data_IF_326303469056
#
_entry.id   IF_326303469056
#
_cell.length_a   1.000
_cell.length_b   1.000
_cell.length_c   1.000
_cell.angle_alpha   90.00
_cell.angle_beta   90.00
_cell.angle_gamma   90.00
#
_symmetry.space_group_name_H-M   'P 1'
#
loop_
_entity.id
_entity.type
_entity.pdbx_description
1 polymer ?
#
# COMPACT_ATOMS: atom_id res chain seq x y z
N UNK A 1 9.10 -2.41 19.88
CA UNK A 1 7.67 -3.03 18.35
C UNK A 1 6.33 -1.51 18.59
N UNK A 2 6.57 -0.48 17.81
CA UNK A 2 5.45 0.37 18.29
C UNK A 2 4.38 0.26 17.85
N UNK A 3 3.34 0.62 18.78
CA UNK A 3 1.76 0.41 18.91
C UNK A 3 1.20 0.57 17.45
N UNK A 4 0.87 -0.67 16.93
CA UNK A 4 0.22 -1.01 15.49
C UNK A 4 -1.30 -0.64 15.29
N UNK A 5 -1.70 -0.07 16.47
CA UNK A 5 -3.16 0.31 16.64
C UNK A 5 -3.22 1.88 17.15
N UNK A 6 -2.37 2.65 17.83
CA UNK A 6 -2.59 4.25 17.55
C UNK A 6 -2.40 4.68 16.51
N UNK A 7 -1.76 4.27 15.67
CA UNK A 7 -1.67 4.74 14.24
C UNK A 7 -2.38 4.30 12.93
N UNK A 8 -3.67 2.92 13.57
CA UNK A 8 -4.31 2.46 12.55
C UNK A 8 -5.52 3.22 12.61
N UNK A 9 -5.56 4.26 13.13
CA UNK A 9 -7.01 5.22 12.82
C UNK A 9 -6.54 6.35 11.80
N UNK A 10 -5.14 6.70 11.75
CA UNK A 10 -4.68 7.86 10.87
C UNK A 10 -4.35 7.44 9.63
N UNK A 11 -4.20 5.80 9.37
CA UNK A 11 -3.16 4.83 8.39
C UNK A 11 -4.72 4.27 7.81
N UNK A 12 -4.66 4.29 6.78
CA UNK A 12 -5.90 3.44 5.63
C UNK A 12 -5.02 2.59 5.00
N UNK A 13 -5.18 1.43 5.02
CA UNK A 13 -4.45 0.28 3.73
C UNK A 13 -5.59 -0.21 2.50
N UNK A 14 -5.23 0.25 1.26
CA UNK A 14 -5.78 -0.69 0.50
C UNK A 14 -5.29 -1.66 -0.12
N UNK A 15 -5.48 -3.25 -0.52
CA UNK A 15 -4.82 -3.91 -1.25
C UNK A 15 -6.35 -4.21 -2.19
N UNK A 16 -4.88 -3.70 -3.64
CA UNK A 16 -5.26 -4.17 -4.79
C UNK A 16 -5.18 -3.09 -5.69
N UNK A 17 -3.74 -2.60 -6.43
CA UNK A 17 -3.78 -1.66 -7.43
C UNK A 17 -4.98 -0.94 -8.69
N UNK A 18 -6.28 -1.84 -8.86
CA UNK A 18 -6.47 -1.74 -9.80
C UNK A 18 -7.37 -0.68 -10.02
N UNK A 19 -7.55 0.14 -11.04
CA UNK A 19 -8.82 1.38 -10.82
C UNK A 19 -9.96 1.32 -9.77
N UNK A 20 -10.54 0.07 -9.41
CA UNK A 20 -11.21 0.09 -8.01
C UNK A 20 -10.30 0.66 -6.80
N UNK A 21 -9.40 -0.46 -6.71
CA UNK A 21 -8.56 -0.09 -5.23
C UNK A 21 -7.99 1.80 -5.49
N UNK A 22 -7.46 2.19 -6.60
CA UNK A 22 -7.23 3.87 -6.76
C UNK A 22 -8.49 4.28 -6.40
N UNK A 23 -9.56 4.31 -6.87
CA UNK A 23 -11.03 4.91 -6.73
C UNK A 23 -10.98 4.95 -5.02
N UNK A 24 -10.82 3.70 -4.42
CA UNK A 24 -11.22 3.70 -2.88
C UNK A 24 -9.76 4.57 -2.41
N UNK A 25 -8.49 4.37 -2.57
CA UNK A 25 -7.11 5.38 -1.85
C UNK A 25 -7.59 6.74 -2.09
N UNK A 26 -8.09 7.15 -3.53
CA UNK A 26 -8.69 8.48 -3.29
C UNK A 26 -10.02 9.10 -2.54
N UNK A 27 -10.64 8.33 -2.55
CA UNK A 27 -11.85 8.79 -0.94
C UNK A 27 -11.26 8.75 0.26
N UNK A 28 -10.32 7.65 0.56
CA UNK A 28 -9.93 7.34 1.99
C UNK A 28 -8.39 8.46 2.32
N UNK A 29 -8.07 9.04 1.31
CA UNK A 29 -7.18 10.10 0.93
C UNK A 29 -7.26 11.26 1.67
N UNK A 30 -9.02 11.92 1.49
CA UNK A 30 -9.45 12.65 2.28
C UNK A 30 -9.90 12.81 3.95
N UNK A 31 -9.71 11.09 4.06
CA UNK A 31 -9.79 11.15 5.79
C UNK A 31 -9.11 10.63 6.30
N UNK A 32 -7.61 10.28 6.01
CA UNK A 32 -6.72 9.70 6.85
C UNK A 32 -5.47 10.34 6.24
N UNK A 33 -4.96 10.99 7.22
CA UNK A 33 -3.30 11.46 6.47
C UNK A 33 -2.29 11.11 6.29
N UNK A 34 -2.44 9.36 5.81
CA UNK A 34 -1.75 8.36 5.32
C UNK A 34 -2.43 7.11 4.71
N UNK A 35 -2.39 7.10 3.32
CA UNK A 35 -2.87 5.75 2.70
C UNK A 35 -2.14 5.20 1.76
N UNK A 36 -1.52 3.40 2.04
CA UNK A 36 -0.81 2.74 1.73
C UNK A 36 -1.71 1.78 0.26
N UNK A 37 -1.48 1.81 -0.76
CA UNK A 37 -1.87 1.08 -1.51
C UNK A 37 -0.97 -0.04 -2.14
N UNK A 38 -1.17 -1.14 -1.66
CA UNK A 38 -0.69 -2.78 -2.13
C UNK A 38 -1.26 -3.34 -3.07
N UNK A 39 -0.26 -3.54 -3.97
CA UNK A 39 -0.92 -4.66 -5.00
C UNK A 39 -0.18 -5.65 -5.26
N UNK A 40 -0.42 -7.34 -5.36
CA UNK A 40 0.06 -8.12 -5.12
C UNK A 40 0.58 -8.63 -7.05
N UNK A 41 1.75 -7.92 -7.00
CA UNK A 41 2.81 -8.35 -8.45
C UNK A 41 2.83 -10.12 -8.12
N UNK A 42 2.05 -11.04 -9.36
CA UNK A 42 2.67 -12.17 -9.49
C UNK A 42 4.30 -11.69 -10.12
N UNK A 43 4.80 -12.39 -8.93
CA UNK A 43 6.42 -12.41 -9.08
C UNK A 43 6.31 -13.86 -9.77
N UNK A 44 7.24 -13.89 -10.95
CA UNK A 44 7.38 -15.27 -11.57
C UNK A 44 8.91 -15.47 -10.22
N UNK A 45 8.53 -16.92 -10.26
CA UNK A 45 9.23 -17.98 -9.60
C UNK A 45 10.43 -17.95 -9.45
N UNK A 46 11.29 -17.21 -10.72
CA UNK A 46 12.70 -16.90 -10.40
C UNK A 46 13.24 -15.83 -9.88
N UNK A 47 13.38 -16.11 -8.19
CA UNK A 47 13.96 -15.08 -7.36
C UNK A 47 15.27 -14.73 -8.28
N UNK A 48 15.53 -13.58 -8.83
CA UNK A 48 16.76 -12.81 -9.67
C UNK A 48 17.27 -12.41 -7.84
N UNK A 49 18.61 -13.01 -7.51
CA UNK A 49 19.42 -12.48 -5.95
C UNK A 49 20.10 -11.60 -6.75
N UNK A 50 19.66 -10.20 -6.53
CA UNK A 50 20.79 -8.68 -6.98
C UNK A 50 19.36 -7.67 -6.92
N UNK A 51 18.38 -7.05 -6.66
CA UNK A 51 18.19 -6.34 -6.67
C UNK A 51 16.81 -6.49 -5.47
N UNK A 52 16.55 -5.19 -4.33
CA UNK A 52 15.96 -4.85 -3.54
C UNK A 52 14.21 -4.92 -4.54
N UNK A 53 12.91 -5.32 -4.25
CA UNK A 53 11.80 -5.45 -5.23
C UNK A 53 11.20 -4.67 -4.18
N UNK A 54 11.02 -3.02 -3.34
CA UNK A 54 9.69 -3.25 -2.67
C UNK A 54 9.02 -2.05 -4.14
N UNK A 55 8.43 -2.79 -4.81
CA UNK A 55 7.56 -1.85 -5.44
C UNK A 55 6.05 -2.09 -4.49
N UNK A 56 6.38 -2.14 -3.31
CA UNK A 56 5.15 -1.10 -2.42
C UNK A 56 5.23 0.07 -2.64
N UNK A 57 3.97 0.40 -3.76
CA UNK A 57 3.67 1.59 -4.42
C UNK A 57 2.77 2.38 -3.38
N UNK A 58 3.90 2.74 -2.61
CA UNK A 58 3.18 3.88 -1.49
C UNK A 58 3.13 5.48 -2.67
N UNK A 59 1.84 5.68 -2.90
CA UNK A 59 1.56 6.86 -2.80
C UNK A 59 1.02 7.65 -2.15
N UNK A 60 2.22 8.11 -1.00
CA UNK A 60 1.89 9.19 -0.32
C UNK A 60 1.36 10.48 -1.07
N UNK A 61 0.04 10.22 -1.19
CA UNK A 61 -0.60 11.93 -1.27
C UNK A 61 -0.15 13.12 -0.42
#
# INVERSE_FOLDING_TARGET
>A
MPDSKADARDHALVIGGSIAGLCAARVLSDAYSRVTVYERDELPAFRRTGRRSPRTGTCTC
#
